data_IF_351783759691
#
_entry.id   IF_351783759691
#
_cell.length_a   1.000
_cell.length_b   1.000
_cell.length_c   1.000
_cell.angle_alpha   90.00
_cell.angle_beta   90.00
_cell.angle_gamma   90.00
#
_symmetry.space_group_name_H-M   'P 1'
#
loop_
_entity.id
_entity.type
_entity.pdbx_description
1 polymer ?
#
# COMPACT_ATOMS: atom_id res chain seq x y z
N UNK A 1 38.82 4.70 -23.67
CA UNK A 1 37.76 4.02 -23.23
C UNK A 1 36.66 4.52 -23.16
N UNK A 2 35.71 3.82 -23.88
CA UNK A 2 33.69 4.50 -23.94
C UNK A 2 33.61 4.62 -21.91
N UNK A 3 32.95 5.65 -21.72
CA UNK A 3 32.46 6.04 -20.50
C UNK A 3 31.28 5.00 -20.10
N UNK A 4 30.78 4.22 -20.83
CA UNK A 4 29.32 3.67 -20.46
C UNK A 4 30.38 2.04 -19.60
N UNK A 5 31.56 1.70 -21.05
CA UNK A 5 32.68 0.38 -20.06
C UNK A 5 33.34 0.63 -18.88
N UNK A 6 33.36 1.88 -18.72
CA UNK A 6 34.00 2.05 -17.12
C UNK A 6 32.95 1.74 -15.78
N UNK A 7 31.30 2.73 -16.51
CA UNK A 7 30.44 2.21 -15.27
C UNK A 7 30.11 0.99 -15.41
N UNK A 8 29.98 0.23 -16.01
CA UNK A 8 29.45 -1.29 -16.44
C UNK A 8 30.78 -1.60 -15.16
N UNK A 9 32.63 -1.37 -15.79
CA UNK A 9 33.09 -2.38 -15.08
C UNK A 9 33.40 -1.92 -13.10
N UNK A 10 33.45 -0.44 -13.45
CA UNK A 10 32.85 -0.25 -11.67
C UNK A 10 31.88 -1.10 -11.11
N UNK A 11 30.61 -1.30 -11.59
CA UNK A 11 30.17 -2.66 -10.94
C UNK A 11 30.46 -3.76 -11.24
N UNK A 12 30.83 -4.13 -12.27
CA UNK A 12 31.11 -6.02 -12.22
C UNK A 12 32.57 -6.29 -11.63
N UNK A 13 33.42 -5.47 -11.47
CA UNK A 13 34.72 -5.52 -10.68
C UNK A 13 33.91 -6.03 -9.15
N UNK A 14 32.70 -5.51 -8.26
CA UNK A 14 32.66 -5.62 -7.23
C UNK A 14 31.88 -7.53 -7.30
N UNK A 15 31.34 -7.44 -8.31
CA UNK A 15 30.51 -9.32 -8.53
C UNK A 15 31.90 -10.40 -7.81
N UNK A 16 30.81 -11.53 -6.96
CA UNK A 16 31.95 -12.19 -6.54
C UNK A 16 32.55 -12.94 -7.52
N UNK A 17 31.56 -13.44 -8.91
CA UNK A 17 32.41 -14.64 -9.52
C UNK A 17 33.72 -14.22 -9.71
N UNK A 18 34.94 -15.44 -9.74
CA UNK A 18 36.05 -14.99 -10.45
C UNK A 18 36.28 -14.80 -11.70
N UNK A 19 35.11 -14.96 -12.65
CA UNK A 19 35.15 -14.57 -14.35
C UNK A 19 35.43 -13.15 -14.83
N UNK A 20 34.76 -12.26 -13.46
CA UNK A 20 34.74 -11.30 -13.58
C UNK A 20 35.95 -10.35 -14.30
N UNK A 21 37.19 -10.93 -13.71
CA UNK A 21 38.19 -10.11 -14.49
C UNK A 21 38.65 -10.96 -16.14
N UNK A 22 38.54 -11.64 -16.22
CA UNK A 22 38.33 -12.35 -17.45
C UNK A 22 37.44 -11.62 -18.64
N UNK A 23 36.24 -11.54 -18.22
CA UNK A 23 35.22 -11.03 -18.78
C UNK A 23 35.65 -9.62 -19.53
N UNK A 24 35.87 -8.65 -18.34
CA UNK A 24 36.51 -7.01 -18.19
C UNK A 24 36.98 -7.10 -19.46
N UNK A 25 38.32 -7.79 -19.09
CA UNK A 25 39.71 -7.61 -20.24
C UNK A 25 39.21 -7.99 -21.54
N UNK A 26 38.38 -9.69 -21.71
CA UNK A 26 37.65 -9.45 -23.11
C UNK A 26 37.00 -8.44 -23.83
N UNK A 27 36.14 -8.13 -23.09
CA UNK A 27 35.36 -6.65 -23.02
C UNK A 27 36.04 -5.38 -23.40
N UNK A 28 37.35 -5.23 -22.66
CA UNK A 28 38.17 -4.14 -23.04
C UNK A 28 39.13 -4.26 -24.43
N UNK A 29 39.30 -5.54 -24.48
CA UNK A 29 40.33 -5.79 -26.09
C UNK A 29 39.19 -5.53 -27.04
N UNK A 30 38.39 -6.21 -27.32
CA UNK A 30 37.74 -6.54 -28.26
C UNK A 30 36.81 -4.81 -28.43
N UNK A 31 37.07 -3.75 -27.55
CA UNK A 31 36.22 -2.35 -27.85
C UNK A 31 37.54 -1.39 -28.39
N UNK A 32 38.52 -2.16 -28.97
CA UNK A 32 40.15 -1.95 -29.69
C UNK A 32 39.22 -1.93 -31.03
N UNK A 33 38.53 -2.67 -31.26
CA UNK A 33 37.89 -3.06 -32.78
C UNK A 33 36.32 -2.73 -33.05
N UNK A 34 35.72 -2.95 -32.29
CA UNK A 34 34.53 -2.78 -31.93
C UNK A 34 33.96 -1.49 -31.21
N UNK A 35 34.18 -0.18 -31.41
CA UNK A 35 33.91 0.74 -30.44
C UNK A 35 32.73 0.88 -29.86
N UNK A 36 31.54 0.21 -30.22
CA UNK A 36 30.13 0.20 -29.94
C UNK A 36 29.69 -0.94 -29.10
N UNK A 37 30.90 -2.07 -28.90
CA UNK A 37 30.41 -3.19 -28.23
C UNK A 37 29.22 -3.21 -27.14
N UNK A 38 29.74 -2.25 -26.06
CA UNK A 38 28.70 -1.90 -25.01
C UNK A 38 27.91 -1.98 -25.61
N UNK A 39 27.38 -0.90 -26.46
CA UNK A 39 25.91 -0.99 -27.02
C UNK A 39 25.19 -1.47 -27.45
N UNK A 40 25.61 -3.02 -27.75
CA UNK A 40 24.79 -4.31 -27.94
C UNK A 40 24.52 -5.23 -27.09
N UNK A 41 23.34 -5.12 -26.88
CA UNK A 41 22.99 -6.13 -25.66
C UNK A 41 22.66 -7.97 -26.26
N UNK A 42 22.71 -8.01 -27.37
CA UNK A 42 22.68 -9.14 -27.88
C UNK A 42 24.30 -9.83 -28.08
N UNK A 43 25.28 -9.16 -27.68
CA UNK A 43 26.90 -9.29 -27.46
C UNK A 43 26.40 -10.49 -25.57
N UNK A 44 26.94 -11.94 -25.76
CA UNK A 44 26.87 -12.69 -25.16
C UNK A 44 27.90 -12.27 -23.77
N UNK A 45 29.11 -11.50 -24.00
CA UNK A 45 29.86 -10.98 -22.80
C UNK A 45 29.45 -9.49 -22.04
N UNK A 46 28.73 -9.20 -22.95
CA UNK A 46 27.87 -7.57 -22.72
C UNK A 46 26.91 -7.92 -22.04
N UNK A 47 25.60 -8.91 -22.39
CA UNK A 47 24.65 -9.22 -21.59
C UNK A 47 25.12 -9.64 -20.57
N UNK A 48 26.54 -10.65 -20.47
CA UNK A 48 27.17 -11.55 -18.94
C UNK A 48 27.48 -10.09 -18.26
N UNK A 49 28.07 -9.06 -18.95
CA UNK A 49 28.63 -7.90 -17.85
C UNK A 49 27.21 -7.17 -17.05
N UNK A 50 26.39 -7.10 -18.07
CA UNK A 50 24.98 -6.37 -17.71
C UNK A 50 24.23 -7.33 -16.73
N UNK A 51 24.12 -8.55 -16.54
CA UNK A 51 24.09 -9.28 -15.64
C UNK A 51 24.18 -9.33 -14.03
N UNK A 52 25.57 -9.66 -14.24
CA UNK A 52 26.69 -9.27 -12.99
C UNK A 52 26.24 -7.46 -12.54
N UNK A 53 26.06 -6.33 -13.29
CA UNK A 53 26.01 -5.10 -13.06
C UNK A 53 24.79 -5.17 -12.12
N UNK A 54 23.41 -5.57 -12.56
CA UNK A 54 21.91 -6.15 -11.93
C UNK A 54 22.27 -7.11 -10.64
N UNK A 55 23.27 -7.94 -10.60
CA UNK A 55 22.90 -8.07 -8.82
C UNK A 55 24.40 -7.83 -8.44
N UNK A 56 24.92 -6.98 -8.86
CA UNK A 56 25.69 -6.04 -7.90
C UNK A 56 24.85 -4.97 -7.50
N UNK A 57 23.91 -4.30 -8.32
CA UNK A 57 22.60 -3.20 -8.16
C UNK A 57 22.01 -3.81 -6.67
N UNK A 58 21.05 -5.13 -7.04
CA UNK A 58 20.21 -5.96 -6.09
C UNK A 58 20.79 -6.06 -5.01
N UNK A 59 22.66 -6.36 -4.79
CA UNK A 59 23.00 -6.30 -3.06
C UNK A 59 23.26 -5.58 -2.96
N UNK A 60 23.88 -3.92 -3.25
CA UNK A 60 23.48 -2.82 -2.54
C UNK A 60 22.31 -2.69 -2.20
N UNK A 61 20.99 -2.79 -2.65
CA UNK A 61 20.17 -2.71 -2.60
C UNK A 61 19.39 -3.27 -1.66
N UNK A 62 20.10 -4.15 -1.24
CA UNK A 62 19.57 -5.45 -0.44
C UNK A 62 20.27 -4.99 1.12
N UNK A 63 21.13 -4.21 1.01
CA UNK A 63 22.10 -4.13 1.62
C UNK A 63 21.99 -2.81 2.45
N UNK A 64 21.43 -2.10 2.01
CA UNK A 64 20.64 -0.48 2.32
C UNK A 64 19.36 -1.02 3.05
N UNK A 65 18.70 -2.19 2.25
CA UNK A 65 17.39 -2.60 2.96
C UNK A 65 17.55 -3.56 4.60
N UNK A 66 18.41 -4.16 4.39
CA UNK A 66 18.43 -5.36 5.88
C UNK A 66 20.06 -5.15 6.76
N UNK A 67 20.62 -3.94 6.55
CA UNK A 67 21.58 -3.80 8.00
C UNK A 67 20.49 -3.37 8.63
N UNK A 68 20.68 -3.58 10.31
CA UNK A 68 20.56 -3.32 11.27
C UNK A 68 21.44 -3.18 12.33
N UNK A 69 21.89 -1.44 12.45
CA UNK A 69 22.32 -1.17 13.74
C UNK A 69 21.88 -1.38 15.09
N UNK A 70 23.08 -1.94 15.89
CA UNK A 70 22.68 -2.49 17.29
C UNK A 70 23.53 -1.56 18.24
N UNK A 71 23.13 -0.79 19.28
CA UNK A 71 24.12 0.01 20.36
C UNK A 71 24.95 -1.03 20.87
N UNK A 72 26.49 -0.49 21.29
CA UNK A 72 27.24 -1.30 21.66
C UNK A 72 27.61 -0.30 22.83
N UNK A 73 27.35 -0.98 23.86
CA UNK A 73 27.80 -0.20 25.26
C UNK A 73 29.32 0.04 25.00
N UNK A 74 29.55 1.85 24.98
CA UNK A 74 30.67 2.29 24.62
C UNK A 74 30.65 3.91 25.12
N UNK A 75 31.61 4.27 25.61
CA UNK A 75 31.32 6.17 25.76
C UNK A 75 32.97 6.58 24.86
N UNK A 76 31.99 7.16 23.69
CA UNK A 76 30.67 7.51 23.12
C UNK A 76 29.82 6.37 22.78
N UNK A 77 28.69 6.75 22.78
CA UNK A 77 27.77 5.76 22.05
C UNK A 77 27.96 5.32 20.34
N UNK A 78 28.38 3.91 20.29
CA UNK A 78 28.69 3.22 19.09
C UNK A 78 27.60 2.84 18.72
N UNK A 79 27.33 2.68 17.53
CA UNK A 79 26.46 1.12 16.58
C UNK A 79 27.33 0.51 15.76
N UNK A 80 26.82 -0.40 15.92
CA UNK A 80 27.47 -2.00 15.08
C UNK A 80 26.40 -2.56 14.47
N UNK A 81 26.66 -3.08 13.29
CA UNK A 81 25.70 -3.77 12.59
C UNK A 81 26.83 -5.38 11.74
N UNK A 82 26.00 -6.23 11.20
CA UNK A 82 26.74 -7.47 10.90
C UNK A 82 25.82 -7.44 9.94
N UNK A 83 26.54 -7.48 8.33
CA UNK A 83 25.63 -8.19 7.17
C UNK A 83 26.49 -8.60 6.42
N UNK A 84 25.96 -9.89 5.63
CA UNK A 84 26.60 -10.93 4.53
C UNK A 84 26.28 -10.58 3.30
N UNK A 85 26.89 -10.13 2.53
CA UNK A 85 26.25 -8.76 1.01
C UNK A 85 26.56 -10.45 0.10
N UNK A 86 25.72 -10.39 -0.84
CA UNK A 86 25.70 -11.14 -2.51
C UNK A 86 27.07 -11.27 -3.28
N UNK A 87 27.44 -10.20 -2.74
CA UNK A 87 29.00 -9.45 -3.65
C UNK A 87 29.65 -8.38 -2.86
N UNK A 88 30.43 -8.10 -3.13
CA UNK A 88 31.60 -7.53 -2.81
C UNK A 88 31.51 -5.51 -2.67
N UNK A 89 30.09 -5.39 -1.91
CA UNK A 89 30.08 -4.19 -2.13
C UNK A 89 29.30 -3.07 -0.71
N UNK A 90 30.16 -3.51 0.46
CA UNK A 90 30.35 -2.89 1.72
C UNK A 90 30.31 -1.54 1.59
N UNK A 91 31.95 -0.71 0.71
CA UNK A 91 32.28 0.12 0.16
C UNK A 91 31.62 0.98 -0.34
N UNK A 92 31.26 -0.07 -1.52
CA UNK A 92 30.18 0.99 -2.70
C UNK A 92 28.68 1.56 -1.71
N UNK A 93 29.02 0.95 -0.98
CA UNK A 93 26.94 0.81 0.05
C UNK A 93 27.34 1.95 1.11
N UNK A 94 28.50 1.95 1.66
CA UNK A 94 28.73 2.76 2.87
C UNK A 94 28.63 4.68 2.41
N UNK A 95 28.53 5.35 1.48
CA UNK A 95 28.05 6.77 1.40
C UNK A 95 26.64 6.88 1.74
N UNK A 96 26.02 5.87 1.26
CA UNK A 96 24.64 6.03 1.68
C UNK A 96 23.96 6.33 3.41
N UNK A 97 24.82 5.35 3.95
CA UNK A 97 24.46 4.84 5.37
C UNK A 97 25.15 6.32 6.47
N UNK A 98 26.69 6.96 5.37
CA UNK A 98 27.17 7.86 5.52
C UNK A 98 25.98 9.21 5.95
N UNK A 99 25.28 9.18 4.96
CA UNK A 99 24.24 10.41 4.81
C UNK A 99 23.20 9.98 5.75
N UNK A 100 22.72 8.80 6.02
CA UNK A 100 21.26 8.38 6.07
C UNK A 100 21.46 8.48 7.74
N UNK A 101 22.16 8.61 8.39
CA UNK A 101 23.17 8.18 9.92
C UNK A 101 24.20 9.08 9.93
N UNK A 102 23.92 10.53 9.61
CA UNK A 102 25.74 11.14 9.58
C UNK A 102 25.78 11.45 11.22
N UNK A 103 24.99 11.62 12.10
CA UNK A 103 25.01 12.03 13.74
C UNK A 103 25.11 11.15 14.87
N UNK A 104 25.30 9.40 13.83
CA UNK A 104 25.77 8.46 14.49
C UNK A 104 27.05 8.06 14.54
N UNK A 105 27.85 7.63 15.07
CA UNK A 105 28.89 6.71 15.52
C UNK A 105 28.84 5.28 14.63
N UNK A 106 28.77 4.81 14.27
CA UNK A 106 28.90 3.17 13.16
C UNK A 106 29.84 2.54 12.72
N UNK A 107 29.64 1.11 12.97
CA UNK A 107 30.48 -0.02 12.27
C UNK A 107 29.80 -0.90 11.54
N UNK A 108 29.67 -1.34 10.45
CA UNK A 108 29.49 -2.12 9.50
C UNK A 108 30.58 -3.01 9.16
N UNK A 109 30.31 -4.58 9.92
CA UNK A 109 30.84 -5.39 9.72
C UNK A 109 30.62 -6.68 8.86
N UNK A 110 31.49 -7.07 7.37
CA UNK A 110 31.15 -7.81 6.63
C UNK A 110 31.89 -8.97 6.72
N UNK A 111 31.84 -9.73 5.86
CA UNK A 111 33.54 -11.26 5.60
C UNK A 111 34.12 -10.71 4.80
N UNK A 112 34.18 -9.27 3.53
CA UNK A 112 34.88 -8.79 2.25
C UNK A 112 35.64 -7.96 3.22
N UNK A 113 34.96 -6.97 3.87
CA UNK A 113 35.88 -5.60 3.88
C UNK A 113 34.22 -4.84 5.28
N UNK A 114 35.11 -4.20 6.20
CA UNK A 114 34.59 -3.56 7.68
C UNK A 114 34.00 -2.29 6.80
N UNK A 115 33.38 -1.09 6.87
CA UNK A 115 33.30 0.30 7.18
C UNK A 115 32.69 0.89 8.43
N UNK A 116 33.34 1.84 8.77
CA UNK A 116 33.42 2.54 10.52
C UNK A 116 33.10 4.28 9.72
N UNK A 117 32.45 5.07 10.49
CA UNK A 117 32.13 6.05 10.60
C UNK A 117 32.19 6.43 11.82
N UNK A 118 32.15 7.95 11.67
CA UNK A 118 32.76 8.72 12.79
C UNK A 118 32.09 9.93 13.28
N UNK A 119 31.01 10.05 12.34
CA UNK A 119 30.34 11.47 12.19
C UNK A 119 31.20 12.46 10.91
N UNK A 120 32.43 12.27 10.62
CA UNK A 120 32.93 13.18 9.63
C UNK A 120 33.78 12.53 8.38
N UNK A 121 34.42 11.39 8.43
CA UNK A 121 35.00 10.09 7.56
C UNK A 121 34.45 8.89 7.31
N UNK A 122 34.84 8.14 6.35
CA UNK A 122 34.51 6.97 6.25
C UNK A 122 35.84 6.45 6.32
N UNK A 123 35.77 4.92 6.92
CA UNK A 123 37.21 4.13 7.27
C UNK A 123 37.01 3.15 6.72
N UNK A 124 37.61 2.37 5.67
CA UNK A 124 37.43 0.80 5.47
C UNK A 124 38.41 -0.22 5.76
N UNK A 125 38.56 -1.18 6.08
CA UNK A 125 39.25 -1.96 6.68
C UNK A 125 38.89 -3.28 5.84
N UNK A 126 39.89 -4.55 6.70
CA UNK A 126 39.95 -5.77 6.38
C UNK A 126 38.12 -6.34 6.98
N UNK A 127 37.98 -7.05 6.06
CA UNK A 127 36.84 -7.99 6.47
C UNK A 127 36.70 -8.53 8.00
N UNK A 128 35.51 -9.16 9.18
CA UNK A 128 35.25 -9.08 9.97
C UNK A 128 35.02 -10.70 10.45
N UNK A 129 34.83 -11.72 11.10
CA UNK A 129 34.51 -12.43 11.40
C UNK A 129 33.17 -12.64 11.68
N UNK A 130 32.16 -13.61 11.76
CA UNK A 130 30.76 -13.98 12.33
C UNK A 130 30.67 -13.54 14.07
N UNK A 131 32.12 -14.23 14.71
CA UNK A 131 31.86 -13.95 15.79
C UNK A 131 32.00 -12.27 16.14
N UNK A 132 32.53 -11.39 15.97
CA UNK A 132 32.48 -10.28 15.94
C UNK A 132 31.34 -9.72 16.08
N UNK A 133 30.38 -10.13 15.50
CA UNK A 133 28.87 -9.34 15.16
C UNK A 133 28.45 -9.08 17.09
N UNK A 134 27.61 -7.62 17.08
CA UNK A 134 27.34 -7.97 18.44
C UNK A 134 26.21 -8.90 19.06
N UNK A 135 26.57 -9.35 20.25
CA UNK A 135 25.32 -9.54 20.83
C UNK A 135 23.52 -9.09 20.40
N UNK A 136 22.82 -9.59 20.58
CA UNK A 136 21.45 -8.89 20.82
C UNK A 136 21.10 -7.75 22.21
N UNK A 137 20.80 -6.72 21.43
CA UNK A 137 20.44 -5.53 22.27
C UNK A 137 19.01 -5.27 22.94
N UNK A 138 18.96 -4.70 23.75
CA UNK A 138 17.08 -4.29 24.08
C UNK A 138 16.45 -3.45 22.64
N UNK A 139 16.87 -2.92 21.96
CA UNK A 139 16.32 -2.75 20.69
C UNK A 139 15.85 -3.33 20.07
N UNK A 140 16.03 -4.73 20.19
CA UNK A 140 15.63 -5.88 19.24
C UNK A 140 13.78 -6.44 19.15
N UNK A 141 13.40 -6.07 20.86
CA UNK A 141 12.48 -6.22 20.88
C UNK A 141 11.72 -5.17 20.72
N UNK A 142 11.66 -3.88 20.44
CA UNK A 142 11.37 -2.77 19.58
C UNK A 142 10.90 -3.28 18.54
N UNK A 143 11.79 -3.82 17.79
CA UNK A 143 11.93 -3.87 16.46
C UNK A 143 11.02 -5.26 16.19
N UNK A 144 10.98 -6.43 16.94
CA UNK A 144 9.91 -7.28 16.37
C UNK A 144 8.44 -6.88 16.61
N UNK A 145 8.67 -5.56 18.12
CA UNK A 145 6.99 -5.24 18.29
C UNK A 145 6.47 -4.58 17.42
N UNK A 146 7.93 -3.76 16.23
CA UNK A 146 7.25 -2.89 15.35
C UNK A 146 7.02 -3.65 14.02
N UNK A 147 7.78 -4.40 13.89
CA UNK A 147 7.64 -5.66 12.77
C UNK A 147 6.22 -6.10 12.71
N UNK A 148 5.82 -7.24 13.96
CA UNK A 148 4.69 -6.99 14.30
C UNK A 148 3.38 -6.44 13.65
N UNK A 149 3.60 -4.75 14.45
CA UNK A 149 2.88 -4.11 14.39
C UNK A 149 1.92 -3.53 12.86
N UNK A 150 2.94 -3.67 12.02
CA UNK A 150 3.02 -3.44 10.47
C UNK A 150 2.80 -4.60 9.99
N UNK A 151 3.16 -5.34 9.73
CA UNK A 151 2.50 -6.54 9.52
C UNK A 151 1.18 -6.92 8.68
N UNK A 152 0.84 -6.55 7.76
CA UNK A 152 -0.30 -6.46 6.96
C UNK A 152 -0.09 -8.05 6.25
N UNK A 153 -1.25 -9.28 7.09
CA UNK A 153 -1.62 -10.44 6.84
C UNK A 153 -2.57 -10.82 5.41
N UNK A 154 -3.37 -9.21 5.30
CA UNK A 154 -4.06 -9.43 4.01
C UNK A 154 -3.40 -9.17 2.89
N UNK A 155 -2.15 -8.72 2.58
CA UNK A 155 -1.54 -8.23 1.64
C UNK A 155 0.08 -9.37 1.70
N UNK A 156 -0.09 -10.35 2.64
CA UNK A 156 0.89 -11.65 2.53
C UNK A 156 1.23 -12.42 1.03
N UNK A 157 2.10 -12.07 0.38
CA UNK A 157 3.34 -12.82 -0.48
C UNK A 157 3.75 -13.69 -0.20
N UNK A 158 3.92 -14.81 0.00
CA UNK A 158 5.33 -15.41 0.34
C UNK A 158 6.48 -15.60 -1.19
N UNK A 159 6.10 -15.95 -1.94
CA UNK A 159 6.47 -16.29 -2.68
C UNK A 159 7.88 -14.60 -3.19
N UNK A 160 6.81 -13.57 -3.11
CA UNK A 160 7.47 -12.09 -3.33
C UNK A 160 8.17 -11.77 -2.13
N UNK A 161 7.93 -12.19 -0.91
CA UNK A 161 8.47 -11.89 0.09
C UNK A 161 9.96 -12.66 0.32
N UNK A 162 10.16 -13.85 -0.12
CA UNK A 162 11.75 -15.01 -0.24
C UNK A 162 11.91 -14.22 -1.35
N UNK A 163 11.52 -13.68 -1.95
CA UNK A 163 12.30 -13.30 -3.52
C UNK A 163 12.76 -11.84 -2.88
N UNK A 164 12.28 -11.08 -2.19
CA UNK A 164 12.60 -9.36 -2.01
C UNK A 164 13.28 -10.20 -0.56
N UNK A 165 12.83 -10.65 0.30
CA UNK A 165 13.79 -10.86 1.55
C UNK A 165 14.28 -12.42 1.47
N UNK A 166 15.70 -13.13 0.98
CA UNK A 166 15.61 -14.08 0.65
C UNK A 166 16.21 -14.44 2.28
N UNK A 167 16.22 -16.27 2.28
CA UNK A 167 16.17 -16.61 3.64
C UNK A 167 18.03 -16.34 4.41
N UNK A 168 18.99 -16.48 3.57
CA UNK A 168 20.17 -15.79 4.01
C UNK A 168 20.44 -14.74 4.72
N UNK A 169 19.68 -14.26 4.55
CA UNK A 169 19.90 -12.58 5.65
C UNK A 169 18.71 -12.77 6.98
N UNK A 170 17.91 -14.05 7.02
CA UNK A 170 17.06 -13.90 8.06
C UNK A 170 17.69 -14.05 9.35
N UNK A 171 18.95 -14.78 9.51
CA UNK A 171 19.79 -14.89 10.89
C UNK A 171 19.91 -13.64 11.39
N UNK A 172 20.41 -12.61 10.31
CA UNK A 172 20.51 -10.93 10.97
C UNK A 172 19.72 -10.17 10.69
N UNK A 173 18.43 -10.76 11.20
CA UNK A 173 17.19 -9.69 11.41
C UNK A 173 16.54 -10.53 12.25
N UNK A 174 16.43 -9.79 13.21
CA UNK A 174 15.74 -9.86 14.58
C UNK A 174 13.99 -10.05 14.48
N UNK A 175 13.36 -9.11 13.92
CA UNK A 175 12.07 -9.40 13.43
C UNK A 175 11.87 -10.80 12.27
N UNK A 176 12.64 -11.32 11.88
CA UNK A 176 12.71 -12.56 11.09
C UNK A 176 12.01 -13.76 11.73
N UNK A 177 12.54 -13.63 12.76
CA UNK A 177 12.08 -14.62 13.77
C UNK A 177 10.40 -14.46 14.40
N UNK A 178 10.01 -13.78 13.65
CA UNK A 178 8.51 -13.40 13.98
C UNK A 178 7.69 -14.01 12.58
N UNK A 179 8.45 -14.42 11.55
CA UNK A 179 7.37 -14.57 10.33
C UNK A 179 6.96 -16.25 9.84
N UNK A 180 7.52 -17.16 10.63
CA UNK A 180 6.94 -18.42 10.53
C UNK A 180 5.18 -18.18 11.08
N UNK A 181 5.20 -17.64 12.66
CA UNK A 181 4.25 -17.03 12.89
C UNK A 181 2.97 -16.15 12.28
N UNK A 182 4.04 -15.36 11.93
CA UNK A 182 3.10 -14.20 11.46
C UNK A 182 2.54 -14.61 9.86
N UNK A 183 3.11 -15.77 9.14
CA UNK A 183 1.95 -16.57 8.16
C UNK A 183 1.42 -17.30 8.86
N UNK A 184 1.59 -18.41 9.28
CA UNK A 184 0.86 -19.08 9.79
C UNK A 184 -0.22 -18.62 10.57
N UNK A 185 -0.91 -17.46 11.07
CA UNK A 185 -1.44 -16.56 11.76
C UNK A 185 -1.88 -15.84 10.60
N UNK A 186 -1.62 -15.26 9.64
CA UNK A 186 -2.10 -14.79 8.47
C UNK A 186 -3.56 -14.59 8.12
N UNK A 187 -3.99 -15.59 8.30
CA UNK A 187 -5.25 -16.04 7.79
C UNK A 187 -6.61 -15.24 8.44
N UNK A 188 -5.89 -15.98 9.71
CA UNK A 188 -7.30 -15.52 11.11
C UNK A 188 -6.45 -14.25 11.42
N UNK A 189 -5.40 -13.61 11.22
CA UNK A 189 -5.49 -12.04 11.25
C UNK A 189 -5.77 -10.81 10.48
N UNK A 190 -5.94 -12.05 9.21
CA UNK A 190 -6.57 -11.17 7.80
C UNK A 190 -8.25 -11.05 8.18
N UNK A 191 -8.57 -12.12 8.90
CA UNK A 191 -10.68 -12.46 8.99
C UNK A 191 -10.85 -10.88 10.09
N UNK A 192 -9.77 -10.91 11.46
CA UNK A 192 -10.08 -10.42 12.47
C UNK A 192 -9.91 -8.65 12.15
N UNK A 193 -9.39 -8.19 10.87
CA UNK A 193 -8.85 -6.79 10.66
C UNK A 193 -9.91 -7.00 9.63
N UNK A 194 -10.72 -7.19 8.94
CA UNK A 194 -12.13 -7.60 8.28
C UNK A 194 -13.24 -7.34 9.07
N UNK A 195 -13.20 -7.95 10.76
CA UNK A 195 -14.26 -8.07 11.78
C UNK A 195 -13.79 -6.73 12.23
N UNK A 196 -12.88 -6.18 12.34
CA UNK A 196 -12.40 -5.25 13.30
C UNK A 196 -12.90 -3.92 12.92
N UNK A 197 -14.15 -3.30 13.79
CA UNK A 197 -14.53 -1.46 13.40
C UNK A 197 -12.55 -0.50 13.05
N UNK A 198 -12.81 0.04 12.30
CA UNK A 198 -11.65 0.73 12.32
C UNK A 198 -11.32 2.10 13.79
N UNK A 199 -10.20 1.67 13.67
CA UNK A 199 -9.88 2.30 15.19
C UNK A 199 -10.01 3.78 15.30
N UNK A 200 -10.37 4.53 16.06
CA UNK A 200 -10.79 5.80 16.33
C UNK A 200 -9.20 6.48 16.34
N UNK A 201 -9.20 7.32 15.29
CA UNK A 201 -7.29 8.09 15.46
C UNK A 201 -7.42 9.01 16.80
N UNK A 202 -6.52 9.21 17.51
CA UNK A 202 -5.98 10.24 18.55
C UNK A 202 -6.75 11.56 18.14
N UNK A 203 -7.53 11.75 19.59
CA UNK A 203 -8.23 12.51 19.77
C UNK A 203 -8.13 13.96 18.89
N UNK A 204 -6.33 14.36 19.32
CA UNK A 204 -5.63 15.60 18.44
C UNK A 204 -5.53 15.43 16.59
N UNK A 205 -6.06 14.08 16.36
CA UNK A 205 -6.06 14.15 15.15
C UNK A 205 -7.25 14.50 14.58
N UNK A 206 -8.40 14.30 15.29
CA UNK A 206 -9.94 14.27 14.94
C UNK A 206 -10.14 15.83 15.56
N UNK A 207 -9.44 16.63 16.12
CA UNK A 207 -9.59 17.78 16.25
C UNK A 207 -9.18 18.62 15.24
N UNK A 208 -7.96 18.18 14.72
CA UNK A 208 -7.58 18.82 13.69
C UNK A 208 -8.38 18.66 11.94
N UNK A 209 -8.84 17.58 12.15
CA UNK A 209 -9.52 17.47 11.00
C UNK A 209 -10.59 18.06 11.17
N UNK A 210 -11.53 18.15 12.46
CA UNK A 210 -12.84 18.68 12.15
C UNK A 210 -12.15 20.57 12.33
N UNK A 211 -11.30 21.22 12.60
CA UNK A 211 -11.25 22.00 12.50
C UNK A 211 -10.82 22.53 11.05
N UNK A 212 -10.17 21.48 10.15
CA UNK A 212 -9.98 21.90 9.06
C UNK A 212 -11.76 21.80 8.32
N UNK A 213 -12.24 20.99 8.22
CA UNK A 213 -13.86 20.35 7.74
C UNK A 213 -14.39 21.57 8.04
N UNK A 214 -14.40 22.87 9.58
CA UNK A 214 -15.00 23.66 9.68
C UNK A 214 -14.37 25.13 8.41
N UNK A 215 -13.23 25.25 8.91
CA UNK A 215 -12.24 26.25 7.88
C UNK A 215 -12.66 26.18 6.62
N UNK A 216 -12.82 25.04 5.78
CA UNK A 216 -13.04 24.54 4.23
C UNK A 216 -14.34 24.00 4.58
N UNK A 217 -15.33 25.17 4.98
CA UNK A 217 -16.79 25.00 4.48
C UNK A 217 -16.92 25.90 3.52
N UNK A 218 -17.54 24.92 2.60
CA UNK A 218 -18.14 25.52 1.28
C UNK A 218 -19.70 26.38 1.97
N UNK A 219 -19.22 27.75 1.70
CA UNK A 219 -20.05 28.78 2.05
C UNK A 219 -21.28 28.96 0.94
N UNK A 220 -21.73 28.25 0.29
CA UNK A 220 -22.97 27.74 -0.65
C UNK A 220 -23.99 27.31 0.29
N UNK A 221 -25.45 27.12 -0.36
CA UNK A 221 -26.85 26.87 -0.13
C UNK A 221 -25.97 25.65 -0.65
N UNK A 222 -27.35 24.60 0.33
CA UNK A 222 -27.32 22.91 -0.02
C UNK A 222 -27.79 22.55 -1.53
N UNK A 223 -27.10 21.82 -2.08
CA UNK A 223 -27.62 22.01 -3.24
C UNK A 223 -28.58 20.98 -3.44
N UNK A 224 -29.19 21.33 -4.43
CA UNK A 224 -30.88 21.35 -4.57
C UNK A 224 -31.29 20.59 -5.94
N UNK A 225 -29.86 19.97 -6.58
CA UNK A 225 -29.81 18.67 -7.80
C UNK A 225 -28.56 17.95 -7.43
N UNK A 226 -28.55 16.94 -8.50
CA UNK A 226 -28.02 16.03 -8.46
C UNK A 226 -26.60 16.99 -9.22
N UNK A 227 -26.86 17.61 -10.33
CA UNK A 227 -26.21 18.24 -10.83
C UNK A 227 -25.16 19.54 -10.90
N UNK A 228 -25.88 20.12 -9.67
CA UNK A 228 -25.33 20.92 -8.15
C UNK A 228 -24.44 20.08 -7.72
N UNK A 229 -24.70 19.01 -6.97
CA UNK A 229 -23.88 18.27 -6.49
C UNK A 229 -22.23 18.00 -7.28
N UNK A 230 -22.98 17.46 -8.44
CA UNK A 230 -21.72 17.10 -9.55
C UNK A 230 -20.53 18.60 -9.72
N UNK A 231 -21.45 19.06 -9.93
CA UNK A 231 -20.19 20.50 -10.22
C UNK A 231 -19.75 21.18 -9.08
N UNK A 232 -20.39 21.32 -8.12
CA UNK A 232 -19.80 22.10 -7.07
C UNK A 232 -18.92 20.64 -6.42
N UNK A 233 -18.96 19.50 -6.17
CA UNK A 233 -17.79 18.80 -5.52
C UNK A 233 -16.29 19.04 -6.75
N UNK A 234 -16.13 19.17 -7.75
CA UNK A 234 -15.60 19.34 -8.78
C UNK A 234 -14.57 20.73 -8.21
N UNK A 235 -15.27 21.12 -7.45
CA UNK A 235 -14.24 22.70 -6.46
C UNK A 235 -13.79 23.02 -5.17
N UNK A 236 -14.71 21.34 -4.71
CA UNK A 236 -14.47 21.16 -3.13
C UNK A 236 -12.85 21.22 -2.86
N UNK A 237 -12.52 21.42 -1.09
CA UNK A 237 -11.50 21.59 -0.66
C UNK A 237 -11.60 21.49 0.83
N UNK A 238 -12.35 20.43 0.79
CA UNK A 238 -12.83 20.20 2.01
C UNK A 238 -11.63 19.43 3.17
N UNK A 239 -10.97 18.66 2.67
CA UNK A 239 -9.87 18.11 2.73
C UNK A 239 -8.36 18.19 1.47
N UNK A 240 -7.81 17.47 2.02
CA UNK A 240 -6.55 17.40 1.13
C UNK A 240 -6.52 16.81 -0.10
N UNK A 241 -7.06 15.78 -0.23
CA UNK A 241 -7.10 14.89 -1.16
C UNK A 241 -7.29 15.18 -2.37
N UNK A 242 -7.97 16.46 -2.80
CA UNK A 242 -8.41 17.14 -3.89
C UNK A 242 -7.27 17.67 -4.31
N UNK A 243 -5.34 17.64 -3.93
CA UNK A 243 -4.34 17.83 -4.75
C UNK A 243 -3.71 17.02 -5.16
N UNK A 244 -3.99 15.69 -4.81
CA UNK A 244 -2.88 14.58 -5.41
C UNK A 244 -4.38 13.98 -6.31
N UNK A 245 -5.81 14.03 -6.12
CA UNK A 245 -6.21 13.51 -7.17
C UNK A 245 -6.44 14.30 -8.71
N UNK A 246 -6.71 13.30 -9.82
CA UNK A 246 -6.75 14.05 -11.20
C UNK A 246 -8.32 14.83 -10.72
N UNK A 247 -9.72 14.64 -10.29
CA UNK A 247 -10.98 15.11 -10.43
C UNK A 247 -11.24 14.57 -9.57
N UNK A 248 -12.60 15.02 -8.42
CA UNK A 248 -13.75 14.60 -8.03
C UNK A 248 -14.64 13.77 -8.82
N UNK A 249 -14.88 12.56 -8.01
CA UNK A 249 -16.06 11.48 -8.91
C UNK A 249 -17.32 11.83 -8.16
N UNK A 250 -18.09 12.27 -8.22
CA UNK A 250 -19.34 12.33 -8.13
C UNK A 250 -20.20 10.71 -8.11
N UNK A 251 -21.31 10.75 -7.40
CA UNK A 251 -22.74 9.58 -7.23
C UNK A 251 -23.04 9.59 -8.96
N UNK A 252 -23.41 8.53 -9.69
CA UNK A 252 -24.14 8.35 -10.49
C UNK A 252 -25.36 7.76 -10.13
N UNK A 253 -26.44 7.73 -10.46
CA UNK A 253 -27.88 7.02 -11.24
C UNK A 253 -28.86 8.24 -11.02
N UNK A 254 -30.21 7.21 -11.32
CA UNK A 254 -31.30 7.77 -11.37
C UNK A 254 -31.70 8.50 -10.24
N UNK A 255 -31.92 10.29 -10.50
CA UNK A 255 -32.75 10.81 -9.09
C UNK A 255 -33.74 9.82 -8.85
N UNK A 256 -34.05 9.61 -7.13
CA UNK A 256 -34.83 8.78 -6.34
C UNK A 256 -35.01 7.26 -6.66
N UNK A 257 -33.42 6.59 -7.30
CA UNK A 257 -33.43 5.51 -7.22
C UNK A 257 -33.47 5.17 -5.73
N UNK A 258 -34.38 3.34 -5.66
CA UNK A 258 -34.72 2.97 -4.63
C UNK A 258 -33.64 2.54 -3.46
N UNK A 259 -32.60 2.37 -4.24
CA UNK A 259 -31.36 1.62 -4.20
C UNK A 259 -30.06 2.25 -4.42
N UNK A 260 -29.19 2.68 -3.19
CA UNK A 260 -28.23 3.41 -3.02
C UNK A 260 -26.66 2.38 -2.68
N UNK A 261 -25.68 2.71 -3.49
CA UNK A 261 -24.30 2.07 -3.33
C UNK A 261 -23.51 2.91 -2.96
N UNK A 262 -23.07 2.50 -1.86
CA UNK A 262 -21.62 3.85 -1.22
C UNK A 262 -20.47 2.74 -0.74
N UNK A 263 -19.30 2.70 -1.82
CA UNK A 263 -18.08 2.41 -1.97
C UNK A 263 -16.92 3.12 -1.04
N UNK A 264 -16.32 2.84 -0.85
CA UNK A 264 -14.88 3.45 -0.29
C UNK A 264 -14.50 4.88 -1.17
N UNK A 265 -13.42 4.87 -1.49
CA UNK A 265 -13.43 6.18 -2.56
C UNK A 265 -13.11 5.73 -4.20
N UNK A 266 -12.81 6.37 -4.94
CA UNK A 266 -12.83 6.05 -6.60
C UNK A 266 -11.43 5.67 -6.29
N UNK A 267 -10.91 4.89 -7.13
CA UNK A 267 -10.14 3.73 -7.92
C UNK A 267 -9.18 5.15 -8.74
N UNK A 268 -7.68 4.28 -9.28
CA UNK A 268 -7.21 5.00 -10.22
C UNK A 268 -7.73 5.06 -11.50
N UNK A 269 -8.88 3.85 -12.24
CA UNK A 269 -9.73 4.40 -13.22
C UNK A 269 -11.18 5.19 -13.27
N UNK A 270 -11.35 5.12 -11.82
CA UNK A 270 -12.53 5.90 -11.85
C UNK A 270 -12.08 7.32 -11.62
N UNK A 271 -11.08 7.64 -11.15
CA UNK A 271 -10.18 8.89 -10.56
C UNK A 271 -10.18 9.78 -12.21
N UNK A 272 -9.52 8.59 -13.25
CA UNK A 272 -9.66 9.17 -14.54
C UNK A 272 -10.81 9.46 -15.24
N UNK A 273 -11.72 8.61 -15.33
CA UNK A 273 -12.95 8.92 -16.16
C UNK A 273 -13.68 9.64 -15.57
N UNK A 274 -13.93 9.84 -13.89
CA UNK A 274 -14.60 10.55 -12.97
C UNK A 274 -15.89 10.08 -13.17
N UNK A 275 -16.34 8.58 -13.12
CA UNK A 275 -17.66 7.82 -12.93
C UNK A 275 -16.93 6.74 -11.42
N UNK A 276 -17.99 6.55 -10.73
CA UNK A 276 -18.23 5.57 -9.94
C UNK A 276 -17.93 4.31 -10.37
N UNK A 277 -16.97 3.17 -9.43
CA UNK A 277 -17.11 2.01 -10.05
C UNK A 277 -16.60 1.55 -11.40
N UNK A 278 -16.03 1.96 -12.22
CA UNK A 278 -15.67 1.69 -13.66
C UNK A 278 -14.23 0.73 -14.15
N UNK A 279 -13.60 0.86 -12.72
CA UNK A 279 -12.23 -0.12 -12.38
C UNK A 279 -12.46 -1.46 -12.21
N UNK A 280 -11.33 -2.11 -11.82
CA UNK A 280 -11.39 -3.81 -11.43
C UNK A 280 -12.64 -4.44 -10.42
N UNK A 281 -12.64 -3.23 -9.67
CA UNK A 281 -13.62 -3.41 -8.53
C UNK A 281 -15.09 -3.24 -9.05
N UNK A 282 -15.03 -2.53 -9.94
CA UNK A 282 -16.34 -2.09 -10.64
C UNK A 282 -16.89 -2.78 -11.36
N UNK A 283 -15.79 -4.12 -11.74
CA UNK A 283 -16.13 -5.09 -12.84
C UNK A 283 -17.08 -6.25 -12.10
N UNK A 284 -16.20 -6.85 -10.85
CA UNK A 284 -16.84 -7.41 -10.03
C UNK A 284 -18.20 -7.23 -9.45
N UNK A 285 -18.27 -5.85 -9.21
CA UNK A 285 -19.65 -5.34 -8.61
C UNK A 285 -20.87 -5.65 -9.74
N UNK A 286 -20.46 -5.48 -10.97
CA UNK A 286 -21.73 -5.41 -11.85
C UNK A 286 -21.70 -7.02 -12.26
N UNK A 287 -20.88 -7.85 -12.02
CA UNK A 287 -20.87 -9.58 -12.52
C UNK A 287 -21.73 -10.23 -10.72
N UNK A 288 -21.77 -9.29 -10.14
CA UNK A 288 -22.92 -9.73 -8.97
C UNK A 288 -23.87 -9.28 -9.04
N UNK A 289 -24.42 -8.10 -9.15
CA UNK A 289 -24.99 -7.12 -9.53
C UNK A 289 -25.93 -8.13 -10.30
N UNK A 290 -25.82 -8.83 -11.71
CA UNK A 290 -26.20 -9.59 -12.62
C UNK A 290 -26.78 -10.80 -11.80
N UNK A 291 -26.02 -11.60 -11.33
CA UNK A 291 -26.11 -12.57 -10.55
C UNK A 291 -27.10 -12.38 -9.31
N UNK A 292 -27.33 -11.54 -8.53
CA UNK A 292 -28.04 -11.28 -7.80
C UNK A 292 -29.53 -10.43 -8.14
N UNK A 293 -29.34 -10.56 -9.68
CA UNK A 293 -30.72 -10.22 -10.30
C UNK A 293 -31.03 -8.42 -10.45
N UNK A 294 -30.21 -8.08 -9.47
CA UNK A 294 -30.20 -6.29 -9.19
C UNK A 294 -29.54 -5.18 -10.47
N UNK A 295 -30.48 -4.47 -11.00
CA UNK A 295 -30.52 -3.51 -12.13
C UNK A 295 -29.87 -2.42 -11.69
N UNK A 296 -28.25 -2.65 -12.35
CA UNK A 296 -27.48 -1.30 -12.36
C UNK A 296 -27.88 0.05 -12.16
N UNK A 297 -28.81 -0.06 -13.44
CA UNK A 297 -28.65 1.36 -13.93
C UNK A 297 -30.50 2.07 -12.67
N UNK A 298 -31.35 1.24 -11.83
CA UNK A 298 -32.28 1.43 -11.38
C UNK A 298 -31.63 1.79 -9.63
N UNK A 299 -30.35 1.65 -9.73
CA UNK A 299 -29.31 1.86 -8.34
C UNK A 299 -28.66 3.27 -8.30
N UNK A 300 -28.28 4.26 -7.67
CA UNK A 300 -27.35 4.92 -7.65
C UNK A 300 -26.31 5.00 -7.13
N UNK A 301 -24.85 4.86 -7.38
CA UNK A 301 -23.91 4.54 -7.10
C UNK A 301 -22.94 5.60 -6.61
N UNK A 302 -22.12 5.51 -5.68
CA UNK A 302 -21.22 6.58 -5.28
C UNK A 302 -20.26 6.03 -4.23
N UNK A 303 -19.21 7.01 -3.88
CA UNK A 303 -18.56 6.54 -2.80
C UNK A 303 -18.34 7.56 -1.75
N UNK A 304 -17.71 7.36 -0.15
CA UNK A 304 -17.95 7.85 1.29
C UNK A 304 -16.95 8.80 0.63
N UNK A 305 -15.80 8.65 0.41
CA UNK A 305 -15.25 10.02 -0.45
C UNK A 305 -14.89 9.89 -1.59
N UNK A 306 -14.89 11.46 -1.90
CA UNK A 306 -15.32 11.76 -3.51
C UNK A 306 -13.80 12.06 -4.61
N UNK A 307 -12.64 11.84 -3.72
CA UNK A 307 -11.40 11.94 -4.31
C UNK A 307 -10.51 10.70 -4.34
N UNK A 308 -9.67 10.04 -4.64
CA UNK A 308 -8.75 9.19 -5.26
C UNK A 308 -7.47 9.61 -4.01
N UNK A 309 -7.37 9.13 -2.79
CA UNK A 309 -6.18 9.27 -2.06
C UNK A 309 -5.06 7.58 -2.21
N UNK A 310 -3.74 8.45 -3.27
CA UNK A 310 -2.77 7.20 -3.11
C UNK A 310 -1.41 7.87 -2.84
N UNK A 311 -0.75 7.09 -3.35
CA UNK A 311 0.75 6.73 -3.19
C UNK A 311 1.30 7.14 -4.26
N UNK A 312 2.30 7.91 -5.47
CA UNK A 312 3.31 7.49 -6.35
C UNK A 312 4.10 6.34 -6.04
N UNK A 313 3.87 5.14 -6.49
CA UNK A 313 5.20 4.82 -6.73
C UNK A 313 5.75 4.09 -8.43
N UNK A 314 6.32 4.74 -8.89
CA UNK A 314 7.15 4.95 -9.98
C UNK A 314 6.26 5.43 -10.84
N UNK A 315 5.64 4.90 -12.03
CA UNK A 315 4.51 5.12 -12.83
C UNK A 315 3.25 4.69 -12.32
N UNK A 316 2.75 4.54 -11.23
CA UNK A 316 1.81 3.98 -10.88
C UNK A 316 1.08 4.49 -9.69
N UNK A 317 0.14 4.62 -9.44
CA UNK A 317 -0.83 5.33 -8.39
C UNK A 317 -1.27 4.05 -7.24
N UNK A 318 -0.98 3.94 -5.88
CA UNK A 318 -0.80 2.89 -5.39
C UNK A 318 -2.21 3.41 -4.28
N UNK A 319 -3.08 3.08 -4.20
CA UNK A 319 -4.50 2.90 -3.48
C UNK A 319 -4.04 2.97 -2.31
N UNK A 320 -4.07 4.04 -1.11
CA UNK A 320 -4.33 4.11 0.21
C UNK A 320 -5.48 4.38 1.23
N UNK A 321 -6.31 3.32 2.14
CA UNK A 321 -7.06 4.08 2.38
C UNK A 321 -7.75 5.05 3.39
N UNK A 322 -8.77 5.76 2.63
CA UNK A 322 -8.77 7.36 3.68
C UNK A 322 -9.15 7.29 4.99
N UNK A 323 -8.56 8.29 5.89
CA UNK A 323 -8.67 8.46 7.10
C UNK A 323 -9.75 8.87 7.75
N UNK A 324 -9.99 8.39 8.89
CA UNK A 324 -11.60 8.87 9.70
C UNK A 324 -11.47 10.37 8.97
N UNK A 325 -10.70 11.64 9.30
CA UNK A 325 -10.95 12.75 9.03
C UNK A 325 -11.68 12.88 7.66
N UNK A 326 -10.53 12.07 5.95
CA UNK A 326 -11.06 13.03 5.44
C UNK A 326 -12.59 12.04 4.65
N UNK A 327 -13.04 11.18 5.61
CA UNK A 327 -14.16 10.77 5.31
C UNK A 327 -15.27 11.53 6.00
N UNK A 328 -15.31 11.72 7.32
CA UNK A 328 -15.46 13.12 8.18
C UNK A 328 -15.84 14.04 7.26
N UNK A 329 -14.77 14.93 6.74
CA UNK A 329 -15.03 15.71 5.98
C UNK A 329 -15.69 15.61 4.37
N UNK A 330 -15.87 14.45 3.97
CA UNK A 330 -16.38 14.23 2.69
C UNK A 330 -18.22 13.91 2.86
N UNK A 331 -17.94 13.03 4.20
CA UNK A 331 -19.93 12.72 4.49
C UNK A 331 -21.00 13.90 4.06
N UNK A 332 -20.70 15.05 3.87
CA UNK A 332 -21.45 16.00 3.88
C UNK A 332 -21.66 16.28 2.28
N UNK A 333 -21.15 15.79 1.52
CA UNK A 333 -21.11 15.60 0.09
C UNK A 333 -22.32 14.29 0.02
N UNK A 334 -21.69 12.91 0.56
CA UNK A 334 -22.75 11.81 0.55
C UNK A 334 -24.38 12.13 1.62
N UNK A 335 -23.90 12.86 2.26
CA UNK A 335 -25.23 12.96 2.48
C UNK A 335 -26.18 14.14 1.67
N UNK A 336 -25.72 15.01 1.17
CA UNK A 336 -26.40 15.97 0.46
C UNK A 336 -27.26 14.67 -0.79
N UNK A 337 -26.25 14.12 -1.28
CA UNK A 337 -26.64 12.96 -2.43
C UNK A 337 -27.72 12.22 -2.03
N UNK A 338 -27.59 11.41 -0.79
CA UNK A 338 -28.53 10.97 0.14
C UNK A 338 -29.85 11.47 0.14
N UNK A 339 -30.15 12.71 0.24
CA UNK A 339 -31.03 13.34 0.75
C UNK A 339 -31.69 13.60 -0.47
N UNK A 340 -30.92 14.03 -1.95
CA UNK A 340 -31.46 14.09 -2.82
C UNK A 340 -31.88 13.01 -3.95
N UNK A 341 -31.27 11.55 -3.70
CA UNK A 341 -31.53 10.42 -3.78
C UNK A 341 -33.27 9.71 -3.65
N UNK A 342 -32.80 10.24 -1.95
CA UNK A 342 -33.89 9.71 -1.18
C UNK A 342 -34.72 7.61 -1.25
N UNK A 343 -32.81 7.61 -0.99
CA UNK A 343 -33.12 5.70 -1.18
C UNK A 343 -33.89 5.00 -0.04
N UNK A 344 -34.93 3.93 -0.59
CA UNK A 344 -35.08 2.88 0.51
C UNK A 344 -34.15 2.37 1.33
N UNK A 345 -33.58 1.91 0.08
CA UNK A 345 -31.92 0.67 0.94
C UNK A 345 -30.65 1.41 0.51
N UNK A 346 -29.82 1.71 1.69
CA UNK A 346 -28.08 1.88 1.08
C UNK A 346 -27.46 0.66 1.65
N UNK A 347 -26.66 0.68 0.64
CA UNK A 347 -26.06 -0.59 0.84
C UNK A 347 -23.92 0.13 1.28
N UNK A 348 -23.99 -0.66 1.98
CA UNK A 348 -22.19 -0.26 2.73
C UNK A 348 -21.39 -1.29 1.78
N UNK A 349 -20.39 -0.57 0.84
CA UNK A 349 -19.53 -1.43 0.41
C UNK A 349 -18.05 -1.62 1.56
N UNK A 350 -17.96 -2.04 2.19
CA UNK A 350 -16.59 -1.93 3.67
C UNK A 350 -17.05 -1.69 4.61
N UNK A 351 -16.27 -1.48 5.15
CA UNK A 351 -16.01 -0.76 6.47
C UNK A 351 -16.31 0.52 6.69
N UNK A 352 -15.10 1.27 5.46
CA UNK A 352 -15.36 2.69 5.64
C UNK A 352 -16.63 3.26 5.03
N UNK A 353 -17.13 2.72 3.97
CA UNK A 353 -18.53 3.20 3.12
C UNK A 353 -19.66 2.71 5.07
N UNK A 354 -19.60 1.91 5.72
CA UNK A 354 -20.62 1.77 6.73
C UNK A 354 -20.18 2.78 7.56
N UNK A 355 -18.95 3.00 7.97
CA UNK A 355 -18.58 4.12 8.88
C UNK A 355 -19.26 5.54 8.25
N UNK A 356 -18.96 5.93 7.05
CA UNK A 356 -19.89 7.35 6.23
C UNK A 356 -21.11 7.00 6.44
N UNK A 357 -21.90 6.28 6.11
CA UNK A 357 -23.06 6.10 6.60
C UNK A 357 -23.42 6.17 7.57
N UNK A 358 -23.13 5.79 8.70
CA UNK A 358 -23.94 5.66 10.52
C UNK A 358 -23.00 6.92 10.72
N UNK A 359 -21.67 6.88 11.13
CA UNK A 359 -21.29 8.24 11.76
C UNK A 359 -20.72 6.97 12.80
N UNK A 360 -20.05 5.71 12.83
CA UNK A 360 -19.79 4.82 13.74
C UNK A 360 -19.15 3.56 12.94
N UNK A 361 -17.96 3.17 13.81
CA UNK A 361 -17.81 2.00 13.70
C UNK A 361 -18.91 0.57 13.26
N UNK A 362 -18.81 -0.10 12.13
CA UNK A 362 -19.80 -1.08 12.21
C UNK A 362 -19.04 -2.68 11.65
N UNK A 363 -18.71 -3.22 12.20
CA UNK A 363 -17.84 -4.66 12.15
C UNK A 363 -18.87 -5.42 10.60
N UNK A 364 -18.19 -5.40 9.44
CA UNK A 364 -18.73 -6.03 8.51
C UNK A 364 -19.01 -7.91 8.51
N UNK A 365 -18.50 -8.34 9.23
CA UNK A 365 -18.89 -9.94 9.39
C UNK A 365 -19.87 -10.28 10.87
N UNK A 366 -19.91 -9.31 11.52
CA UNK A 366 -21.21 -9.49 12.68
C UNK A 366 -22.53 -8.76 11.91
N UNK A 367 -22.77 -7.60 11.15
CA UNK A 367 -23.94 -7.13 10.38
C UNK A 367 -24.26 -7.15 8.90
N UNK A 368 -23.14 -8.01 7.99
CA UNK A 368 -23.28 -8.51 7.21
C UNK A 368 -25.05 -9.20 7.09
N UNK A 369 -25.57 -9.77 5.71
CA UNK A 369 -26.79 -10.30 5.81
C UNK A 369 -27.89 -10.01 6.49
N UNK A 370 -27.68 -8.81 7.32
CA UNK A 370 -28.86 -7.89 7.91
C UNK A 370 -29.16 -6.47 7.29
N UNK A 371 -30.51 -6.68 7.42
CA UNK A 371 -30.96 -5.32 7.37
C UNK A 371 -31.04 -3.96 8.33
N UNK A 372 -30.06 -3.54 8.74
CA UNK A 372 -29.94 -2.72 10.11
C UNK A 372 -31.14 -1.43 9.49
N UNK A 373 -31.53 -0.76 10.41
CA UNK A 373 -32.35 0.87 10.47
C UNK A 373 -31.33 1.77 10.75
N UNK A 374 -31.41 2.44 9.92
CA UNK A 374 -30.63 3.70 9.94
C UNK A 374 -31.72 4.95 10.31
N UNK A 375 -31.13 5.66 11.63
CA UNK A 375 -31.53 6.66 11.99
C UNK A 375 -32.63 8.15 11.16
N UNK A 376 -33.57 7.91 11.27
CA UNK A 376 -34.52 9.23 10.70
C UNK A 376 -33.57 11.17 10.78
N UNK A 377 -32.92 11.05 9.44
CA UNK A 377 -32.80 12.22 9.34
C UNK A 377 -33.57 13.66 8.48
N UNK A 378 -34.81 13.51 8.53
CA UNK A 378 -35.53 13.93 7.58
C UNK A 378 -36.37 13.13 6.27
N UNK A 379 -35.38 12.46 5.76
CA UNK A 379 -35.60 11.96 4.49
C UNK A 379 -36.58 10.74 4.63
N UNK A 380 -37.29 9.77 5.38
CA UNK A 380 -37.50 8.90 5.99
C UNK A 380 -36.47 7.88 6.30
N UNK A 381 -37.20 6.48 6.68
CA UNK A 381 -36.63 5.51 7.56
C UNK A 381 -35.87 4.63 6.25
N UNK A 382 -34.63 4.72 6.11
CA UNK A 382 -33.63 4.00 4.75
C UNK A 382 -33.19 2.99 5.47
N UNK A 383 -33.06 1.52 5.04
CA UNK A 383 -32.39 0.43 5.56
C UNK A 383 -31.01 0.33 5.44
N UNK A 384 -30.06 -0.14 6.15
CA UNK A 384 -28.36 0.01 5.75
C UNK A 384 -28.51 -1.84 5.61
N UNK A 385 -27.95 -2.34 4.33
CA UNK A 385 -27.02 -3.22 4.40
C UNK A 385 -25.67 -2.86 4.64
N UNK A 386 -24.96 -3.79 4.87
CA UNK A 386 -23.84 -3.52 5.35
C UNK A 386 -22.86 -5.13 4.63
N UNK A 387 -22.00 -5.10 3.71
CA UNK A 387 -21.25 -6.07 2.91
C UNK A 387 -19.86 -6.29 2.68
N UNK A 388 -18.97 -6.77 1.93
CA UNK A 388 -17.63 -7.03 1.57
C UNK A 388 -17.67 -5.88 0.36
N UNK A 389 -16.63 -4.90 0.03
CA UNK A 389 -16.18 -4.36 -0.50
C UNK A 389 -15.76 -4.92 -1.93
N UNK A 390 -16.14 -5.06 -2.94
CA UNK A 390 -15.72 -5.70 -3.99
C UNK A 390 -13.99 -6.10 -4.47
N UNK A 391 -13.16 -5.11 -4.20
CA UNK A 391 -11.87 -5.15 -4.54
C UNK A 391 -11.23 -5.88 -3.30
N UNK A 392 -12.06 -6.67 -2.07
CA UNK A 392 -11.91 -7.31 -1.01
C UNK A 392 -11.81 -9.05 -1.88
N UNK A 393 -12.57 -9.64 -2.68
CA UNK A 393 -12.71 -10.83 -3.54
C UNK A 393 -11.35 -10.72 -4.77
N UNK A 394 -11.35 -9.59 -5.29
CA UNK A 394 -9.71 -9.90 -6.06
C UNK A 394 -8.44 -9.84 -5.17
N UNK A 395 -8.68 -9.68 -3.65
CA UNK A 395 -7.06 -9.86 -3.12
C UNK A 395 -7.67 -11.21 -2.37
N UNK A 396 -8.46 -11.60 -2.10
CA UNK A 396 -8.00 -13.48 -1.59
C UNK A 396 -7.50 -14.27 -2.16
N UNK A 397 -6.71 -15.07 -1.70
CA UNK A 397 -5.90 -15.79 -2.42
C UNK A 397 -5.89 -17.34 -2.77
N UNK A 398 -7.05 -17.63 -1.74
CA UNK A 398 -7.43 -18.75 -1.95
C UNK A 398 -8.72 -19.17 -2.78
N UNK A 399 -8.95 -19.90 -3.50
CA UNK A 399 -10.48 -20.04 -4.68
C UNK A 399 -11.29 -20.33 -3.93
N UNK A 400 -11.36 -21.27 -3.19
CA UNK A 400 -12.68 -21.39 -2.12
C UNK A 400 -13.05 -20.51 -1.58
N UNK A 401 -12.03 -19.75 -0.63
CA UNK A 401 -12.45 -18.70 0.08
C UNK A 401 -13.18 -17.46 -0.58
N UNK A 402 -12.28 -17.20 -2.06
CA UNK A 402 -13.11 -16.20 -2.40
C UNK A 402 -14.22 -16.60 -3.22
N UNK A 403 -14.66 -17.99 -3.56
CA UNK A 403 -15.87 -18.17 -3.93
C UNK A 403 -16.66 -18.49 -2.84
N UNK A 404 -16.98 -18.47 -1.37
CA UNK A 404 -17.21 -18.69 -0.31
C UNK A 404 -18.11 -16.58 -0.25
N UNK A 405 -16.98 -16.48 -0.23
CA UNK A 405 -16.81 -14.61 0.22
C UNK A 405 -18.02 -14.02 -1.07
N UNK A 406 -17.64 -14.57 -2.31
CA UNK A 406 -18.58 -14.04 -3.46
C UNK A 406 -19.94 -14.74 -3.32
N UNK A 407 -20.30 -15.67 -2.82
CA UNK A 407 -21.55 -16.02 -3.23
C UNK A 407 -22.04 -15.24 -1.56
N UNK A 408 -21.60 -15.11 -0.43
CA UNK A 408 -21.58 -14.03 0.69
C UNK A 408 -22.05 -12.86 -0.10
N UNK A 409 -21.24 -11.93 -0.90
CA UNK A 409 -21.43 -11.20 -1.13
C UNK A 409 -22.87 -10.80 -2.03
N UNK A 410 -23.10 -11.78 -2.82
CA UNK A 410 -24.47 -11.74 -3.87
C UNK A 410 -25.94 -11.85 -3.13
N UNK A 411 -25.49 -12.74 -2.12
CA UNK A 411 -26.83 -12.50 -1.05
C UNK A 411 -26.94 -11.29 -0.48
N UNK A 412 -25.73 -10.75 0.11
CA UNK A 412 -26.40 -9.57 0.47
C UNK A 412 -26.89 -8.81 -0.43
N UNK A 413 -26.64 -8.69 -1.53
CA UNK A 413 -26.66 -7.75 -3.13
C UNK A 413 -28.24 -8.03 -3.15
N UNK A 414 -28.73 -9.28 -3.55
CA UNK A 414 -29.87 -9.88 -3.19
C UNK A 414 -31.07 -9.19 -2.37
N UNK A 415 -30.27 -9.20 -0.86
CA UNK A 415 -31.23 -9.32 0.16
C UNK A 415 -31.91 -7.48 0.01
N UNK A 416 -30.80 -6.44 -0.35
CA UNK A 416 -30.54 -4.84 -0.78
C UNK A 416 -31.54 -5.32 -1.63
N UNK A 417 -31.86 -5.49 -2.90
CA UNK A 417 -33.13 -5.66 -3.79
C UNK A 417 -34.19 -6.22 -4.06
N UNK A 418 -34.51 -7.48 -2.66
CA UNK A 418 -35.94 -7.67 -1.93
C UNK A 418 -36.05 -6.28 -1.39
N UNK A 419 -35.28 -5.58 -0.23
CA UNK A 419 -35.49 -4.68 0.50
C UNK A 419 -36.03 -3.54 -0.17
N UNK A 420 -35.05 -2.99 -1.30
CA UNK A 420 -35.70 -2.13 -2.53
C UNK A 420 -36.46 -1.85 -3.32
N UNK A 421 -37.03 -3.07 -3.01
CA UNK A 421 -38.57 -4.43 -4.28
C UNK A 421 -37.64 -3.43 -5.81
N UNK A 422 -37.04 -4.03 -5.77
CA UNK A 422 -36.00 -4.21 -7.18
C UNK A 422 -36.31 -5.65 -8.44
N UNK A 423 -36.66 -6.61 -7.29
CA UNK A 423 -36.46 -8.19 -7.09
C UNK A 423 -37.72 -8.57 -6.19
N UNK A 424 -38.07 -10.06 -6.53
CA UNK A 424 -38.90 -10.81 -6.39
C UNK A 424 -38.62 -11.56 -4.86
#
# INVERSE_FOLDING_TARGET
>A
VPPAFVELARSVVLHRSGERFALLYRLLWRLEREPRLIDNPADPDVARARDMQKAVARAIHKMHAFVRFRLVETEPETYAAWFEPAHRVTEAAAPFFARRFANMTWTILTPDACVAWDGRTLKVSDGADPADAPSEDAQEELWRTYYASIFNPARLNEKMMRQEMPKRYWRNLPEARLIPQLVETAQARAAAMVAAAPSPPPDRVLKAALRQARDGAFNGDLPTSLDEVTAAVQVCRRCDLWRDATQAVPGQGAAHAPLMFVGEQPGDQEDLAGLPFVGPAGQVFDQALKEAGVPRDRAFVTNAVKHFKHEPRGKRRIHKTPDRGEVQACRWWLDAERRLVRPRVIVALGATAALAVTGKATPIAANRGKALQLPDQGNGQARLVVTYHPSFLLRLPDADARERARAEFVDDLRLAGELAKLID
#
